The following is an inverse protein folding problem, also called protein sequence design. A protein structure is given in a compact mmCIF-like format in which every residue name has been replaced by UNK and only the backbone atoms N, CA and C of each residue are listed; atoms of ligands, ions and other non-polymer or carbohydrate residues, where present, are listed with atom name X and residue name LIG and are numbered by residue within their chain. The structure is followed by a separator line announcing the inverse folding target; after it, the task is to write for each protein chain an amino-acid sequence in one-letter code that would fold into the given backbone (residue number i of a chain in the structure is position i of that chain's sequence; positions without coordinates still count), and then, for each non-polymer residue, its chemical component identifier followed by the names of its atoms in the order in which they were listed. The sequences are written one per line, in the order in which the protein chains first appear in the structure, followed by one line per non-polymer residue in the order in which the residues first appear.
data_IF_646301209089
#
_entry.id   IF_646301209089
#
_cell.length_a   1.000
_cell.length_b   1.000
_cell.length_c   1.000
_cell.angle_alpha   90.00
_cell.angle_beta   90.00
_cell.angle_gamma   90.00
#
_symmetry.space_group_name_H-M   'P 1'
#
loop_
_entity.id
_entity.type
_entity.pdbx_description
1 polymer ?
#
# COMPACT_ATOMS: atom_id res chain seq x y z
N UNK A 1 7.64 7.00 -71.58
CA UNK A 1 8.26 5.98 -71.23
C UNK A 1 8.78 6.17 -69.53
N UNK A 2 7.37 6.37 -68.51
CA UNK A 2 6.89 5.09 -68.35
C UNK A 2 7.05 3.56 -68.01
N UNK A 3 7.47 3.36 -66.52
CA UNK A 3 7.27 1.92 -65.66
C UNK A 3 8.02 2.91 -64.47
N UNK A 4 6.65 2.66 -63.17
CA UNK A 4 5.77 2.00 -63.11
C UNK A 4 6.30 0.80 -62.09
N UNK A 5 6.03 0.81 -60.91
CA UNK A 5 5.77 -0.61 -59.71
C UNK A 5 7.35 -1.09 -58.78
N UNK A 6 6.67 -0.76 -57.90
CA UNK A 6 7.49 -1.60 -56.66
C UNK A 6 7.21 -1.35 -55.17
N UNK A 7 6.29 -1.43 -55.20
CA UNK A 7 5.67 -0.99 -53.51
C UNK A 7 5.32 -2.50 -52.91
N UNK A 8 6.35 -2.15 -52.10
CA UNK A 8 7.06 -3.39 -50.99
C UNK A 8 5.58 -3.64 -50.34
N UNK A 9 4.74 -4.69 -50.08
CA UNK A 9 3.68 -5.04 -49.74
C UNK A 9 4.55 -6.05 -48.17
N UNK A 10 4.96 -5.32 -46.90
CA UNK A 10 5.09 -6.51 -46.01
C UNK A 10 3.57 -6.77 -44.93
N UNK A 11 2.73 -7.95 -45.84
CA UNK A 11 1.75 -8.75 -45.04
C UNK A 11 2.54 -8.87 -43.99
N UNK A 12 2.10 -8.80 -42.42
CA UNK A 12 2.37 -9.49 -41.32
C UNK A 12 0.94 -10.35 -41.70
N UNK A 13 1.46 -11.69 -41.89
CA UNK A 13 0.85 -12.64 -41.28
C UNK A 13 0.11 -12.91 -39.59
N UNK A 14 -0.86 -12.10 -39.27
CA UNK A 14 -1.81 -12.08 -38.44
C UNK A 14 -2.12 -13.55 -38.36
N UNK A 15 -1.64 -13.95 -37.55
CA UNK A 15 -2.26 -16.23 -37.13
C UNK A 15 -3.38 -15.62 -36.24
N UNK A 16 -4.65 -15.42 -37.13
CA UNK A 16 -6.20 -15.79 -36.23
C UNK A 16 -6.03 -16.97 -35.36
N UNK A 17 -5.21 -16.71 -34.19
CA UNK A 17 -5.25 -17.74 -32.75
C UNK A 17 -6.75 -17.83 -32.46
N UNK A 18 -7.87 -18.56 -32.56
CA UNK A 18 -8.99 -18.68 -32.26
C UNK A 18 -9.25 -18.96 -30.72
N UNK A 19 -9.81 -17.97 -30.43
CA UNK A 19 -10.40 -17.49 -28.95
C UNK A 19 -12.01 -17.60 -28.79
N UNK A 20 -11.64 -19.16 -28.46
CA UNK A 20 -13.15 -19.84 -28.08
C UNK A 20 -13.82 -19.18 -26.85
N UNK A 21 -15.10 -18.74 -27.58
CA UNK A 21 -16.27 -18.05 -26.97
C UNK A 21 -16.72 -19.05 -25.76
N UNK A 22 -16.96 -18.37 -24.45
CA UNK A 22 -17.25 -19.02 -23.40
C UNK A 22 -18.78 -19.66 -23.40
N UNK A 23 -18.87 -21.00 -23.62
CA UNK A 23 -20.63 -21.48 -23.73
C UNK A 23 -20.93 -21.30 -22.60
N UNK A 24 -22.19 -20.49 -22.47
CA UNK A 24 -23.03 -20.62 -21.20
C UNK A 24 -23.36 -21.82 -20.86
N UNK A 25 -23.28 -22.32 -20.02
CA UNK A 25 -23.83 -23.65 -19.12
C UNK A 25 -23.25 -25.05 -18.51
N UNK A 26 -22.00 -24.89 -18.37
CA UNK A 26 -21.26 -25.85 -17.77
C UNK A 26 -21.09 -25.99 -16.31
N UNK A 27 -22.23 -25.84 -15.54
CA UNK A 27 -21.99 -27.11 -14.10
C UNK A 27 -20.92 -27.81 -14.55
N UNK A 28 -18.97 -26.98 -13.63
CA UNK A 28 -18.39 -28.50 -13.88
C UNK A 28 -19.16 -29.14 -12.47
N UNK A 29 -19.29 -30.20 -12.13
CA UNK A 29 -19.87 -31.81 -11.68
C UNK A 29 -17.95 -31.84 -10.74
N UNK A 30 -17.81 -31.74 -9.47
CA UNK A 30 -17.33 -31.99 -8.59
C UNK A 30 -17.02 -33.47 -8.65
N UNK A 31 -16.29 -34.15 -9.47
CA UNK A 31 -15.74 -35.48 -9.17
C UNK A 31 -14.10 -35.81 -7.53
N UNK A 32 -14.93 -35.89 -6.99
CA UNK A 32 -14.27 -36.42 -5.57
C UNK A 32 -14.06 -37.90 -5.88
N UNK A 33 -12.60 -38.08 -4.81
CA UNK A 33 -13.10 -39.94 -5.14
C UNK A 33 -13.76 -40.61 -4.20
N UNK A 34 -14.22 -41.95 -4.57
CA UNK A 34 -15.34 -42.71 -4.11
C UNK A 34 -14.97 -43.38 -2.85
N UNK A 35 -15.78 -42.78 -1.75
CA UNK A 35 -15.40 -43.28 0.00
C UNK A 35 -15.79 -42.24 0.81
N UNK A 36 -17.46 -42.05 0.73
CA UNK A 36 -18.04 -41.40 1.55
C UNK A 36 -18.64 -42.37 2.56
N UNK A 37 -18.17 -42.36 3.75
CA UNK A 37 -18.59 -42.85 4.95
C UNK A 37 -19.39 -41.64 5.66
N UNK A 38 -20.41 -41.51 5.10
CA UNK A 38 -20.86 -40.33 6.02
C UNK A 38 -20.83 -39.59 7.35
N UNK A 39 -20.28 -38.68 7.32
CA UNK A 39 -20.31 -37.80 8.28
C UNK A 39 -20.98 -36.40 7.85
N UNK A 40 -21.93 -36.29 9.04
CA UNK A 40 -22.56 -34.90 8.75
C UNK A 40 -21.30 -33.93 9.08
N UNK A 41 -20.74 -33.18 8.18
CA UNK A 41 -20.01 -31.95 8.27
C UNK A 41 -20.57 -31.09 9.13
N UNK A 42 -21.05 -31.05 9.90
CA UNK A 42 -21.57 -29.71 10.65
C UNK A 42 -20.90 -28.36 10.31
N UNK A 43 -21.68 -27.75 9.36
CA UNK A 43 -21.31 -26.66 8.79
C UNK A 43 -20.87 -26.05 10.28
N UNK A 44 -19.79 -25.68 10.76
CA UNK A 44 -18.87 -25.40 11.48
C UNK A 44 -18.85 -23.38 11.31
N UNK A 45 -19.68 -23.04 11.77
CA UNK A 45 -19.56 -21.26 11.18
C UNK A 45 -17.79 -21.16 11.53
N UNK A 46 -17.34 -20.60 10.11
CA UNK A 46 -16.58 -19.97 10.40
C UNK A 46 -16.59 -19.00 11.09
N UNK A 47 -16.02 -18.86 12.25
CA UNK A 47 -15.69 -17.77 13.37
C UNK A 47 -14.93 -17.15 12.62
N UNK A 48 -15.51 -15.80 11.87
CA UNK A 48 -14.86 -15.04 11.52
C UNK A 48 -14.36 -13.95 12.59
N UNK A 49 -14.06 -14.24 13.77
CA UNK A 49 -13.47 -13.30 14.50
C UNK A 49 -13.02 -11.89 13.81
N UNK A 50 -13.85 -11.49 13.91
CA UNK A 50 -13.40 -10.03 13.98
C UNK A 50 -12.20 -9.98 14.77
N UNK A 51 -11.27 -9.55 14.50
CA UNK A 51 -10.27 -9.31 15.36
C UNK A 51 -10.06 -7.67 15.20
N UNK A 52 -10.71 -6.90 15.83
CA UNK A 52 -11.10 -5.34 15.81
C UNK A 52 -10.16 -5.18 17.65
N UNK A 53 -9.14 -6.44 17.71
CA UNK A 53 -8.60 -6.01 18.76
C UNK A 53 -7.03 -5.60 18.35
N UNK A 54 -7.37 -4.27 18.32
CA UNK A 54 -6.04 -3.26 17.74
C UNK A 54 -5.02 -3.67 19.02
N UNK A 55 -3.97 -3.59 18.62
CA UNK A 55 -3.09 -4.27 19.56
C UNK A 55 -2.50 -2.98 20.22
N UNK A 56 -2.79 -2.89 21.83
CA UNK A 56 -2.61 -2.13 22.80
C UNK A 56 -1.46 -0.86 22.56
N UNK A 57 -1.74 0.41 22.16
CA UNK A 57 -1.15 1.22 22.13
C UNK A 57 -1.10 2.20 21.36
N UNK A 58 -1.96 2.10 20.07
CA UNK A 58 -2.35 4.07 19.38
C UNK A 58 -4.01 3.38 18.62
N UNK A 59 -4.06 4.65 19.07
CA UNK A 59 -5.99 4.62 18.19
C UNK A 59 -5.97 4.85 17.32
N UNK A 60 -6.82 3.99 16.32
CA UNK A 60 -7.38 4.52 14.72
C UNK A 60 -7.35 5.76 14.27
N UNK A 61 -7.74 6.30 15.60
CA UNK A 61 -8.28 8.12 15.01
C UNK A 61 -6.88 8.53 15.29
N UNK A 62 -6.05 8.33 16.22
CA UNK A 62 -4.50 8.77 16.38
C UNK A 62 -3.38 8.55 14.84
N UNK A 63 -3.83 6.97 14.29
CA UNK A 63 -2.50 6.51 13.31
C UNK A 63 -3.75 7.51 11.41
N UNK A 64 -5.33 7.36 11.53
CA UNK A 64 -5.44 8.45 10.86
C UNK A 64 -5.25 9.48 10.32
N UNK A 65 -5.03 10.14 11.68
CA UNK A 65 -4.66 11.81 12.03
C UNK A 65 -3.34 11.68 11.15
N UNK A 66 -2.12 10.70 11.60
CA UNK A 66 -1.00 10.62 11.34
C UNK A 66 -1.03 10.70 9.91
N UNK A 67 -1.84 9.72 9.13
CA UNK A 67 -2.08 9.60 7.58
C UNK A 67 -2.71 10.42 6.47
N UNK A 68 -3.15 11.40 7.47
CA UNK A 68 -3.65 12.91 6.73
C UNK A 68 -2.84 13.85 6.59
N UNK A 69 -2.15 14.03 7.86
CA UNK A 69 -0.85 15.03 7.83
C UNK A 69 0.11 14.68 6.85
N UNK A 70 0.71 13.39 6.89
CA UNK A 70 1.65 12.62 6.15
C UNK A 70 1.27 12.86 4.40
N UNK A 71 -0.37 12.86 3.98
CA UNK A 71 -0.76 12.72 2.42
C UNK A 71 -0.56 14.34 2.71
N UNK A 72 -0.97 15.27 3.45
CA UNK A 72 -0.94 16.38 3.13
C UNK A 72 0.12 16.91 2.91
N UNK A 73 1.11 16.95 3.52
CA UNK A 73 2.94 17.29 3.49
C UNK A 73 2.87 16.43 2.11
N UNK A 74 3.11 15.55 1.39
CA UNK A 74 3.19 14.84 0.51
C UNK A 74 2.57 16.06 -0.87
N UNK A 75 1.58 15.99 -0.46
CA UNK A 75 0.90 16.93 -1.45
C UNK A 75 1.54 18.19 -1.80
N UNK A 76 1.71 18.62 -0.62
CA UNK A 76 2.04 19.91 -1.05
C UNK A 76 3.31 20.33 -1.16
N UNK A 77 4.21 19.47 -0.63
CA UNK A 77 5.57 19.11 -1.67
C UNK A 77 5.56 18.72 -2.88
N UNK A 78 4.44 18.29 -3.52
CA UNK A 78 4.66 17.95 -4.89
C UNK A 78 3.31 19.63 -5.61
N UNK A 79 2.97 19.87 -4.95
CA UNK A 79 2.43 21.30 -5.45
C UNK A 79 3.97 22.47 -5.99
N UNK A 80 4.67 22.67 -4.29
CA UNK A 80 5.37 23.63 -4.50
C UNK A 80 6.63 22.92 -5.72
N UNK A 81 6.83 22.10 -5.76
CA UNK A 81 7.74 21.31 -6.59
C UNK A 81 7.45 21.77 -8.58
N UNK A 82 6.10 21.18 -8.50
CA UNK A 82 5.37 21.42 -10.02
C UNK A 82 5.29 23.23 -10.48
N UNK A 83 5.32 24.19 -9.34
CA UNK A 83 5.27 25.35 -9.56
C UNK A 83 6.88 26.47 -9.71
N UNK A 84 7.41 25.52 -9.09
CA UNK A 84 9.01 26.14 -9.05
C UNK A 84 9.96 25.32 -10.14
N UNK A 85 9.28 24.55 -11.39
CA UNK A 85 9.84 23.94 -11.89
C UNK A 85 11.19 23.29 -11.61
N UNK A 86 11.55 22.04 -10.99
CA UNK A 86 12.77 21.54 -10.50
C UNK A 86 13.28 21.01 -11.78
N UNK A 87 14.95 21.47 -11.91
CA UNK A 87 15.44 21.28 -13.00
C UNK A 87 16.76 20.08 -12.26
N UNK A 88 17.13 19.04 -13.44
CA UNK A 88 17.58 18.13 -13.04
C UNK A 88 18.16 17.29 -12.10
N UNK A 89 18.31 18.31 -11.05
CA UNK A 89 19.90 18.14 -9.48
C UNK A 89 18.55 18.37 -8.44
N UNK A 90 17.50 18.79 -8.42
CA UNK A 90 16.81 18.76 -6.97
C UNK A 90 16.11 16.88 -6.57
N UNK A 91 17.18 17.30 -5.37
CA UNK A 91 16.37 15.76 -4.53
C UNK A 91 15.29 15.87 -4.48
N UNK A 92 13.81 15.17 -4.83
CA UNK A 92 12.53 16.03 -4.90
C UNK A 92 12.37 15.83 -3.33
N UNK A 93 11.99 16.50 -2.24
CA UNK A 93 11.15 16.15 -0.92
C UNK A 93 9.88 15.90 -1.13
N UNK A 94 9.30 16.40 -2.54
CA UNK A 94 7.85 15.62 -2.59
C UNK A 94 8.27 14.17 -2.98
N UNK A 95 9.48 13.30 -3.42
CA UNK A 95 9.85 12.00 -3.16
C UNK A 95 9.83 11.70 -2.13
N UNK A 96 10.50 11.95 -1.14
CA UNK A 96 10.94 11.88 0.21
C UNK A 96 9.54 11.87 0.89
N UNK A 97 8.77 12.71 0.98
CA UNK A 97 7.27 12.69 1.63
C UNK A 97 6.26 11.19 0.96
N UNK A 98 6.38 11.53 0.11
CA UNK A 98 5.85 10.28 -0.62
C UNK A 98 5.99 8.72 -0.08
N UNK A 99 7.35 8.93 -0.05
CA UNK A 99 7.86 7.76 0.16
C UNK A 99 8.06 7.88 1.87
N UNK A 100 7.74 9.08 2.84
CA UNK A 100 7.31 9.11 4.43
C UNK A 100 5.72 7.92 4.50
N UNK A 101 4.88 8.71 4.17
CA UNK A 101 3.46 8.67 3.54
C UNK A 101 3.35 6.64 3.57
N UNK A 102 4.37 6.50 1.78
CA UNK A 102 3.45 5.16 1.67
C UNK A 102 4.72 3.95 2.83
N UNK A 103 5.77 4.40 3.40
CA UNK A 103 5.91 3.44 4.99
C UNK A 103 5.08 3.62 5.66
N UNK A 104 4.34 4.53 6.02
CA UNK A 104 3.38 4.49 7.28
C UNK A 104 2.34 3.97 6.78
N UNK A 105 1.46 3.82 5.36
CA UNK A 105 0.53 3.59 4.83
C UNK A 105 0.88 1.91 4.96
N UNK A 106 1.90 1.29 4.25
CA UNK A 106 2.39 -0.15 4.75
C UNK A 106 2.11 -0.82 6.20
N UNK A 107 2.63 0.16 7.01
CA UNK A 107 2.47 -0.44 8.55
C UNK A 107 1.48 -0.64 8.84
N UNK A 108 0.80 0.67 8.77
CA UNK A 108 -1.01 0.45 9.21
C UNK A 108 -2.01 -0.40 8.25
N UNK A 109 -1.14 -0.45 7.00
CA UNK A 109 -2.00 -1.93 6.46
C UNK A 109 -1.56 -3.16 6.43
N UNK A 110 -0.56 -2.99 7.04
CA UNK A 110 0.21 -5.15 7.51
C UNK A 110 -0.56 -4.87 8.89
N UNK A 111 -1.07 -4.05 10.06
CA UNK A 111 -1.45 -4.16 10.82
C UNK A 111 -3.21 -4.54 10.84
N UNK A 112 -3.51 -3.29 10.11
CA UNK A 112 -5.24 -3.66 9.70
C UNK A 112 -5.89 -4.31 8.72
N UNK A 113 -4.78 -5.49 8.19
CA UNK A 113 -4.60 -5.81 7.07
C UNK A 113 -5.40 -5.47 5.88
N UNK A 114 -5.47 -4.47 5.43
CA UNK A 114 -6.14 -3.56 4.22
C UNK A 114 -4.69 -2.90 3.53
N UNK A 115 -5.55 -2.45 2.52
CA UNK A 115 -4.68 -2.35 1.47
C UNK A 115 -4.14 -0.93 1.95
N UNK A 116 -2.64 -0.50 1.62
CA UNK A 116 -2.27 0.46 1.78
C UNK A 116 -2.73 1.99 0.89
N UNK A 117 -3.09 0.89 -0.46
CA UNK A 117 -3.85 2.41 -1.53
C UNK A 117 -5.46 2.80 -1.39
N UNK A 118 -6.07 1.93 -0.27
CA UNK A 118 -7.02 1.99 0.22
C UNK A 118 -7.32 2.74 1.20
N UNK A 119 -6.69 2.24 2.42
CA UNK A 119 -5.88 3.49 3.37
C UNK A 119 -5.93 4.87 2.82
N UNK A 120 -5.33 5.73 1.54
CA UNK A 120 -5.09 6.91 1.39
C UNK A 120 -6.18 7.42 0.91
N UNK A 121 -7.18 6.69 0.35
CA UNK A 121 -8.50 6.93 -0.53
C UNK A 121 -9.08 8.37 -0.49
N UNK A 122 -9.78 8.20 0.69
CA UNK A 122 -10.83 9.06 1.16
C UNK A 122 -10.38 9.83 2.07
N UNK A 123 -8.87 10.17 2.39
CA UNK A 123 -8.21 10.58 3.31
C UNK A 123 -8.68 12.56 3.63
N UNK A 124 -9.04 13.38 4.00
CA UNK A 124 -8.66 14.77 3.80
C UNK A 124 -7.23 15.50 3.82
N UNK A 125 -7.50 16.66 3.06
CA UNK A 125 -6.60 17.22 2.98
C UNK A 125 -6.03 18.60 4.34
N UNK A 126 -5.00 18.58 4.74
CA UNK A 126 -5.09 20.03 5.84
C UNK A 126 -4.09 20.69 5.47
N UNK A 127 -4.05 21.92 5.21
CA UNK A 127 -3.32 23.11 5.67
C UNK A 127 -2.28 22.89 7.17
N UNK A 128 -1.05 23.69 6.84
CA UNK A 128 -0.08 23.60 7.66
C UNK A 128 0.04 22.71 8.89
N UNK A 129 0.39 21.83 8.38
CA UNK A 129 1.48 20.34 9.12
C UNK A 129 2.34 21.04 9.98
N UNK A 130 2.18 20.75 11.28
CA UNK A 130 3.61 20.79 12.10
C UNK A 130 3.94 19.38 11.76
N UNK A 131 5.02 19.66 10.82
CA UNK A 131 6.47 18.82 10.74
C UNK A 131 6.98 18.20 12.16
N UNK A 132 7.06 18.85 13.39
CA UNK A 132 7.96 18.39 13.99
C UNK A 132 7.03 17.77 14.92
N UNK A 133 6.12 18.16 15.24
CA UNK A 133 4.99 17.19 16.17
C UNK A 133 4.41 16.02 15.93
N UNK A 134 4.73 15.79 14.57
CA UNK A 134 4.41 14.94 13.63
C UNK A 134 5.31 14.03 13.93
N UNK A 135 6.58 14.26 13.71
CA UNK A 135 7.95 13.73 13.51
C UNK A 135 8.04 12.94 15.11
N UNK A 136 7.66 13.48 16.31
CA UNK A 136 7.36 13.55 17.76
C UNK A 136 6.75 12.63 18.03
N UNK A 137 5.14 12.41 17.68
CA UNK A 137 4.13 11.40 17.62
C UNK A 137 4.96 9.99 16.57
N UNK A 138 5.17 9.76 15.61
CA UNK A 138 6.05 8.80 15.07
C UNK A 138 7.15 8.40 15.81
N UNK A 139 8.10 9.09 16.14
CA UNK A 139 9.19 8.31 17.21
C UNK A 139 8.49 7.67 18.49
N UNK A 140 7.41 8.31 19.23
CA UNK A 140 6.92 7.60 20.06
C UNK A 140 6.10 6.14 19.59
N UNK A 141 5.22 6.51 18.79
CA UNK A 141 4.63 5.32 18.34
C UNK A 141 5.70 4.33 17.67
N UNK A 142 6.60 4.17 16.73
CA UNK A 142 8.07 3.25 16.92
C UNK A 142 8.25 2.43 18.13
N UNK A 143 8.51 3.42 19.00
CA UNK A 143 9.07 2.53 20.90
C UNK A 143 7.43 1.67 20.94
N UNK A 144 6.44 2.30 21.20
CA UNK A 144 5.11 1.21 21.04
C UNK A 144 4.80 0.68 20.83
N UNK A 145 5.17 0.27 19.25
CA UNK A 145 5.42 -0.51 18.34
C UNK A 145 6.28 -1.87 18.50
N UNK A 146 7.48 -1.30 18.89
CA UNK A 146 8.53 -2.14 18.92
C UNK A 146 8.81 -2.94 20.25
N UNK A 147 8.11 -2.59 21.15
CA UNK A 147 7.45 -2.92 22.77
C UNK A 147 6.73 -4.24 22.34
N UNK A 148 5.64 -3.67 21.34
CA UNK A 148 5.06 -4.70 21.33
C UNK A 148 5.61 -5.84 20.58
N UNK A 149 5.62 -5.60 19.02
CA UNK A 149 6.42 -6.44 18.38
C UNK A 149 7.12 -7.48 19.20
N UNK A 150 8.23 -6.97 19.70
CA UNK A 150 9.28 -7.84 20.84
C UNK A 150 8.62 -8.52 22.35
N UNK A 151 7.57 -8.22 22.60
CA UNK A 151 6.94 -8.40 23.23
C UNK A 151 5.80 -10.27 22.55
N UNK A 152 5.46 -9.94 22.07
CA UNK A 152 4.60 -11.01 20.82
C UNK A 152 5.39 -11.89 20.20
N UNK A 153 6.68 -11.59 19.59
CA UNK A 153 7.76 -12.51 19.18
C UNK A 153 8.68 -12.66 20.05
N UNK A 154 8.79 -12.72 21.26
CA UNK A 154 10.32 -12.68 22.15
C UNK A 154 11.64 -12.14 21.29
N UNK A 155 11.62 -11.83 19.85
CA UNK A 155 12.63 -10.86 19.38
C UNK A 155 12.77 -10.12 18.36
N UNK A 156 13.02 -9.39 17.85
CA UNK A 156 13.75 -7.85 16.95
C UNK A 156 13.01 -8.66 16.04
N UNK A 157 11.98 -8.01 15.16
CA UNK A 157 11.15 -8.03 13.90
C UNK A 157 11.85 -7.37 13.09
N UNK A 158 12.84 -7.72 12.10
CA UNK A 158 13.23 -7.14 11.10
C UNK A 158 12.12 -6.71 9.49
N UNK A 159 11.79 -5.48 9.51
CA UNK A 159 11.03 -5.31 8.49
C UNK A 159 9.19 -5.63 9.45
N UNK A 160 9.18 -5.67 10.18
CA UNK A 160 7.93 -5.37 11.06
C UNK A 160 7.21 -4.22 11.14
N UNK A 161 6.10 -3.98 11.33
CA UNK A 161 5.09 -2.47 11.46
C UNK A 161 6.21 -1.39 12.34
N UNK A 162 6.69 -1.83 13.32
CA UNK A 162 7.28 -1.07 13.96
C UNK A 162 9.00 -0.07 13.35
N UNK A 163 9.37 -1.40 12.39
CA UNK A 163 10.46 -0.81 11.32
C UNK A 163 9.88 -0.15 10.39
N UNK A 164 8.79 -0.10 9.38
CA UNK A 164 7.65 0.85 8.67
C UNK A 164 7.52 2.20 9.00
N UNK A 165 7.44 2.47 10.49
CA UNK A 165 7.12 3.68 11.22
C UNK A 165 8.54 3.87 10.92
N UNK A 166 9.39 3.30 11.92
CA UNK A 166 10.97 4.14 12.38
C UNK A 166 11.24 4.75 10.41
N UNK A 167 10.75 3.97 9.49
CA UNK A 167 11.72 4.52 8.06
C UNK A 167 10.75 5.82 7.90
N UNK A 168 9.28 5.65 8.06
CA UNK A 168 8.69 7.08 7.80
C UNK A 168 9.39 7.97 8.56
N UNK A 169 9.59 8.03 9.79
CA UNK A 169 9.89 9.50 11.27
C UNK A 169 11.41 9.38 10.02
N UNK A 170 12.34 8.73 10.01
CA UNK A 170 13.82 8.82 9.64
C UNK A 170 13.31 9.67 8.54
N UNK A 171 12.58 9.38 6.94
CA UNK A 171 12.18 10.30 6.15
C UNK A 171 11.49 11.39 6.07
N UNK A 172 10.74 11.70 7.61
CA UNK A 172 9.98 13.11 7.74
C UNK A 172 11.06 13.83 8.85
N UNK A 173 12.22 13.58 9.14
CA UNK A 173 13.47 14.17 9.76
C UNK A 173 14.16 14.37 9.00
N UNK A 174 14.61 13.74 7.70
CA UNK A 174 14.97 14.18 6.55
C UNK A 174 14.64 15.51 5.95
N UNK A 175 13.52 15.55 5.73
CA UNK A 175 12.53 16.25 5.15
C UNK A 175 12.69 17.94 5.82
N UNK A 176 12.71 17.45 6.96
CA UNK A 176 12.90 18.86 8.05
C UNK A 176 14.14 19.58 8.42
N UNK A 177 15.16 18.43 8.21
CA UNK A 177 16.78 18.54 8.44
C UNK A 177 16.81 19.60 6.99
N UNK A 178 16.15 19.41 5.62
CA UNK A 178 16.38 20.03 4.33
C UNK A 178 15.54 20.95 3.60
N UNK A 179 14.33 21.05 4.90
CA UNK A 179 13.34 22.63 4.75
C UNK A 179 13.95 23.73 4.81
#
# INVERSE_FOLDING_TARGET
MSTAKGVFNQRTEINDEYVPKPTTGQRQMKYGPPGVGGVDVEEQPINVYHQDEHIEGISVEAENRNLIELKSLSTDYARKESKEGTGPHFKTQAATAASALGKYAAAIGQERLKNPTELLRDLPHIDNVDKKALLDRLKREVKVRQSNEMNEMLREVRGGVASHVQSAADKLEQLIENA
#
